data_IF_024485870612
#
_entry.id   IF_024485870612
#
_cell.length_a   1.000
_cell.length_b   1.000
_cell.length_c   1.000
_cell.angle_alpha   90.00
_cell.angle_beta   90.00
_cell.angle_gamma   90.00
#
_symmetry.space_group_name_H-M   'P 1'
#
loop_
_entity.id
_entity.type
_entity.pdbx_description
1 polymer ?
#
# COMPACT_ATOMS: atom_id res chain seq x y z
N UNK A 1 -2.23 -17.65 -50.40
CA UNK A 1 -0.99 -18.68 -50.45
C UNK A 1 -0.12 -17.18 -50.19
N UNK A 2 0.37 -17.35 -49.04
CA UNK A 2 1.38 -16.68 -48.39
C UNK A 2 2.72 -17.40 -49.00
N UNK A 3 3.99 -16.43 -49.97
CA UNK A 3 4.71 -16.84 -49.96
C UNK A 3 5.83 -17.11 -49.25
N UNK A 4 6.52 -18.18 -48.60
CA UNK A 4 6.80 -18.78 -47.41
C UNK A 4 8.78 -18.33 -48.73
N UNK A 5 9.25 -17.36 -48.36
CA UNK A 5 10.20 -16.95 -48.76
C UNK A 5 11.20 -17.09 -47.95
N UNK A 6 11.85 -18.30 -48.68
CA UNK A 6 12.69 -18.86 -48.03
C UNK A 6 14.08 -18.55 -47.91
N UNK A 7 14.40 -18.14 -46.73
CA UNK A 7 15.70 -17.70 -46.68
C UNK A 7 16.94 -17.80 -46.86
N UNK A 8 17.61 -17.14 -47.48
CA UNK A 8 19.71 -17.97 -47.82
C UNK A 8 20.17 -17.61 -46.26
N UNK A 9 20.41 -18.90 -46.15
CA UNK A 9 21.05 -19.49 -44.98
C UNK A 9 22.66 -19.53 -45.16
N UNK A 10 22.90 -19.49 -46.23
CA UNK A 10 24.42 -18.58 -46.52
C UNK A 10 24.83 -16.85 -46.20
N UNK A 11 24.08 -15.85 -46.35
CA UNK A 11 23.74 -14.84 -45.85
C UNK A 11 23.50 -14.31 -44.38
N UNK A 12 24.83 -13.87 -43.70
CA UNK A 12 24.67 -13.38 -42.84
C UNK A 12 23.14 -12.38 -42.29
N UNK A 13 22.97 -11.70 -42.91
CA UNK A 13 21.63 -10.50 -42.61
C UNK A 13 20.26 -11.57 -42.78
N UNK A 14 20.37 -12.16 -43.65
CA UNK A 14 19.28 -12.99 -43.76
C UNK A 14 18.97 -13.68 -43.23
N UNK A 15 20.01 -14.45 -42.29
CA UNK A 15 19.55 -15.32 -41.64
C UNK A 15 19.13 -14.79 -39.75
N UNK A 16 19.78 -13.56 -39.70
CA UNK A 16 19.43 -12.23 -38.58
C UNK A 16 17.49 -11.78 -39.40
N UNK A 17 17.62 -11.96 -40.36
CA UNK A 17 16.04 -11.41 -40.64
C UNK A 17 15.15 -12.64 -40.45
N UNK A 18 15.93 -13.99 -40.67
CA UNK A 18 14.60 -15.05 -40.57
C UNK A 18 14.28 -15.00 -39.09
N UNK A 19 15.64 -15.48 -38.37
CA UNK A 19 15.54 -15.06 -36.70
C UNK A 19 14.12 -14.01 -36.10
N UNK A 20 14.78 -13.01 -36.14
CA UNK A 20 13.85 -11.95 -35.91
C UNK A 20 12.55 -12.15 -35.99
N UNK A 21 11.97 -12.28 -37.53
CA UNK A 21 10.61 -12.90 -37.80
C UNK A 21 10.04 -13.74 -37.37
N UNK A 22 11.01 -14.78 -37.19
CA UNK A 22 10.39 -15.92 -36.27
C UNK A 22 9.91 -15.76 -34.84
N UNK A 23 11.15 -15.05 -34.32
CA UNK A 23 10.87 -14.21 -33.16
C UNK A 23 9.81 -13.68 -32.56
N UNK A 24 9.29 -12.55 -33.98
CA UNK A 24 7.79 -11.82 -34.02
C UNK A 24 6.63 -12.70 -33.73
N UNK A 25 6.67 -13.79 -34.86
CA UNK A 25 5.67 -14.96 -34.74
C UNK A 25 5.39 -15.44 -33.58
N UNK A 26 6.51 -16.24 -33.09
CA UNK A 26 6.38 -16.76 -31.93
C UNK A 26 6.09 -15.82 -30.73
N UNK A 27 6.58 -14.77 -30.42
CA UNK A 27 6.06 -13.11 -29.90
C UNK A 27 4.34 -13.00 -29.84
N UNK A 28 4.13 -12.98 -30.64
CA UNK A 28 2.63 -12.17 -31.93
C UNK A 28 1.65 -14.18 -30.92
N UNK A 29 2.33 -15.18 -31.00
CA UNK A 29 1.54 -16.12 -31.00
C UNK A 29 1.38 -16.51 -29.29
N UNK A 30 2.44 -16.13 -28.65
CA UNK A 30 2.57 -16.36 -27.07
C UNK A 30 1.21 -14.86 -26.54
N UNK A 31 1.36 -13.95 -27.16
CA UNK A 31 0.69 -13.19 -27.10
C UNK A 31 -1.01 -12.97 -27.51
N UNK A 32 -1.24 -14.08 -28.85
CA UNK A 32 -2.70 -13.86 -29.23
C UNK A 32 -3.25 -14.97 -28.28
N UNK A 33 -2.53 -16.50 -27.49
CA UNK A 33 -2.85 -17.22 -27.01
C UNK A 33 -3.00 -17.19 -25.69
N UNK A 34 -2.10 -16.34 -24.95
CA UNK A 34 -2.35 -16.24 -23.18
C UNK A 34 -2.57 -14.66 -22.81
N UNK A 35 -2.14 -13.93 -23.86
CA UNK A 35 -1.84 -12.42 -23.57
C UNK A 35 -2.92 -11.91 -22.74
N UNK A 36 -4.42 -11.77 -23.34
CA UNK A 36 -5.61 -11.70 -22.96
C UNK A 36 -6.10 -12.52 -21.15
N UNK A 37 -6.00 -14.30 -21.28
CA UNK A 37 -6.37 -14.60 -20.48
C UNK A 37 -5.53 -14.79 -19.27
N UNK A 38 -4.06 -14.62 -19.24
CA UNK A 38 -3.19 -14.22 -18.43
C UNK A 38 -3.62 -12.58 -17.56
N UNK A 39 -3.82 -11.73 -18.73
CA UNK A 39 -4.00 -9.98 -17.72
C UNK A 39 -5.39 -10.63 -17.31
N UNK A 40 -6.80 -10.84 -17.68
CA UNK A 40 -7.76 -11.28 -17.00
C UNK A 40 -7.27 -11.62 -15.77
N UNK A 41 -6.69 -13.22 -15.88
CA UNK A 41 -6.77 -13.74 -14.65
C UNK A 41 -5.93 -12.99 -13.30
N UNK A 42 -5.08 -12.11 -13.48
CA UNK A 42 -4.34 -10.85 -13.11
C UNK A 42 -5.00 -10.39 -12.34
N UNK A 43 -5.88 -9.66 -13.40
CA UNK A 43 -7.20 -8.71 -12.83
C UNK A 43 -7.78 -9.29 -11.68
N UNK A 44 -8.72 -10.34 -11.86
CA UNK A 44 -9.34 -11.26 -10.79
C UNK A 44 -8.43 -11.12 -10.07
N UNK A 45 -7.14 -11.83 -9.83
CA UNK A 45 -6.66 -12.21 -8.64
C UNK A 45 -6.43 -10.69 -7.88
N UNK A 46 -6.00 -9.29 -8.12
CA UNK A 46 -5.84 -8.30 -7.91
C UNK A 46 -7.76 -7.67 -6.97
N UNK A 47 -8.26 -7.80 -8.02
CA UNK A 47 -10.01 -7.52 -7.17
C UNK A 47 -10.50 -8.59 -6.02
N UNK A 48 -9.60 -10.02 -6.48
CA UNK A 48 -10.18 -11.07 -4.98
C UNK A 48 -9.23 -9.73 -3.99
N UNK A 49 -7.92 -10.04 -3.98
CA UNK A 49 -7.37 -9.38 -3.22
C UNK A 49 -7.65 -8.41 -2.30
N UNK A 50 -7.86 -7.40 -3.13
CA UNK A 50 -9.08 -6.16 -2.61
C UNK A 50 -10.10 -6.08 -1.30
N UNK A 51 -11.01 -7.03 -2.52
CA UNK A 51 -11.74 -7.40 -1.93
C UNK A 51 -11.83 -8.37 -0.46
N UNK A 52 -11.10 -8.89 -0.14
CA UNK A 52 -10.54 -9.82 0.99
C UNK A 52 -9.77 -8.95 1.64
N UNK A 53 -8.93 -8.10 1.53
CA UNK A 53 -8.45 -6.85 2.54
C UNK A 53 -9.64 -6.19 2.62
N UNK A 54 -10.81 -6.09 2.09
CA UNK A 54 -11.50 -4.92 2.37
C UNK A 54 -12.53 -5.89 3.41
N UNK A 55 -12.68 -6.82 3.14
CA UNK A 55 -13.94 -7.75 4.43
C UNK A 55 -12.63 -7.88 5.70
N UNK A 56 -11.75 -7.62 5.37
CA UNK A 56 -10.65 -7.89 6.66
C UNK A 56 -10.67 -7.18 7.49
N UNK A 57 -10.46 -5.74 6.80
CA UNK A 57 -10.15 -4.27 7.67
C UNK A 57 -12.05 -4.27 7.91
N UNK A 58 -12.59 -4.59 7.28
CA UNK A 58 -14.14 -4.45 7.94
C UNK A 58 -14.46 -5.27 9.46
N UNK A 59 -13.98 -6.40 9.14
CA UNK A 59 -14.39 -7.68 10.45
C UNK A 59 -13.66 -7.58 11.42
N UNK A 60 -12.33 -6.33 11.46
CA UNK A 60 -11.15 -6.03 12.35
C UNK A 60 -12.05 -4.66 13.27
N UNK A 61 -12.66 -3.74 12.15
CA UNK A 61 -13.39 -2.72 12.81
C UNK A 61 -14.22 -3.28 13.70
N UNK A 62 -15.45 -3.82 12.71
CA UNK A 62 -16.33 -4.45 13.92
C UNK A 62 -15.82 -5.25 14.98
N UNK A 63 -14.51 -5.63 14.90
CA UNK A 63 -13.75 -6.52 16.14
C UNK A 63 -13.73 -5.26 17.23
N UNK A 64 -12.93 -4.14 16.55
CA UNK A 64 -12.94 -3.00 17.37
C UNK A 64 -13.94 -2.52 18.07
N UNK A 65 -15.63 -2.65 17.66
CA UNK A 65 -16.41 -1.62 18.09
C UNK A 65 -16.73 -2.03 19.82
N UNK A 66 -17.22 -0.96 20.14
CA UNK A 66 -17.40 -1.07 21.73
C UNK A 66 -18.22 -1.94 22.34
N UNK A 67 -19.12 -2.32 21.67
CA UNK A 67 -20.39 -2.91 21.76
C UNK A 67 -20.51 -4.34 21.93
N UNK A 68 -19.04 -5.17 21.17
CA UNK A 68 -18.65 -6.43 21.42
C UNK A 68 -18.03 -6.37 22.58
N UNK A 69 -17.61 -5.74 23.70
CA UNK A 69 -16.48 -5.61 24.50
C UNK A 69 -18.04 -5.48 25.67
N UNK A 70 -18.12 -6.20 26.01
CA UNK A 70 -19.41 -6.90 26.59
C UNK A 70 -19.15 -8.57 27.45
N UNK A 71 -19.16 -8.69 28.72
CA UNK A 71 -19.06 -7.67 29.97
C UNK A 71 -18.21 -7.40 30.94
N UNK A 72 -18.31 -6.52 31.50
CA UNK A 72 -17.67 -6.12 32.91
C UNK A 72 -16.33 -5.09 32.30
N UNK A 73 -15.45 -5.32 31.56
CA UNK A 73 -14.36 -4.33 30.52
C UNK A 73 -15.04 -2.74 30.53
N UNK A 74 -15.66 -2.75 29.83
CA UNK A 74 -16.40 -1.55 28.99
C UNK A 74 -16.46 -0.50 30.06
N UNK A 75 -17.63 -1.02 31.25
CA UNK A 75 -17.36 0.27 32.33
C UNK A 75 -16.29 0.47 33.38
N UNK A 76 -14.84 -0.31 33.39
CA UNK A 76 -14.00 0.10 33.85
C UNK A 76 -13.47 1.65 32.55
N UNK A 77 -13.29 1.14 31.64
CA UNK A 77 -12.83 1.99 30.61
C UNK A 77 -13.69 3.90 30.56
N UNK A 78 -15.04 3.59 30.40
CA UNK A 78 -15.43 4.42 30.27
C UNK A 78 -15.35 5.77 31.87
N UNK A 79 -15.59 4.62 32.69
CA UNK A 79 -15.59 5.46 34.11
C UNK A 79 -13.92 6.22 34.36
N UNK A 80 -13.24 5.60 33.66
CA UNK A 80 -11.60 5.92 33.77
C UNK A 80 -11.67 7.20 33.22
N UNK A 81 -12.08 7.13 31.83
CA UNK A 81 -11.57 8.00 30.94
C UNK A 81 -12.78 9.29 31.60
N UNK A 82 -13.81 9.25 32.49
CA UNK A 82 -14.64 10.45 33.05
C UNK A 82 -13.92 11.13 34.16
N UNK A 83 -13.45 9.97 35.33
CA UNK A 83 -12.41 10.52 36.57
C UNK A 83 -11.25 11.11 35.90
N UNK A 84 -10.36 10.98 34.87
CA UNK A 84 -9.55 11.60 34.77
C UNK A 84 -9.57 13.40 34.08
N UNK A 85 -10.93 13.36 33.54
CA UNK A 85 -11.14 15.02 33.25
C UNK A 85 -11.40 15.79 34.03
N UNK A 86 -11.55 15.45 35.92
CA UNK A 86 -12.21 15.97 37.48
C UNK A 86 -11.08 15.91 37.54
N UNK A 87 -9.67 15.96 37.26
CA UNK A 87 -8.28 16.25 37.84
C UNK A 87 -7.99 17.50 37.16
N UNK A 88 -8.31 17.70 36.37
CA UNK A 88 -7.38 19.19 35.81
C UNK A 88 -8.13 20.18 36.20
N UNK A 89 -9.52 20.48 36.42
CA UNK A 89 -10.22 21.99 37.21
C UNK A 89 -10.29 21.72 38.70
N UNK A 90 -9.37 22.20 39.57
CA UNK A 90 -9.55 23.24 40.65
C UNK A 90 -8.38 23.30 41.34
N UNK A 91 -7.49 24.76 41.09
CA UNK A 91 -6.61 25.43 42.24
C UNK A 91 -6.51 26.53 41.20
N UNK A 92 -7.08 27.62 42.30
CA UNK A 92 -7.14 29.16 42.08
C UNK A 92 -5.42 29.69 42.63
N UNK A 93 -4.87 30.50 41.81
CA UNK A 93 -4.12 32.11 42.62
C UNK A 93 -2.60 31.38 43.38
N UNK A 94 -1.63 31.57 42.33
CA UNK A 94 -0.36 31.98 43.04
C UNK A 94 0.49 32.98 42.07
N UNK A 95 -0.07 34.15 42.05
CA UNK A 95 0.68 35.32 41.52
C UNK A 95 2.11 35.30 42.05
N UNK A 96 3.57 35.78 41.41
CA UNK A 96 4.56 36.14 41.86
C UNK A 96 5.75 35.91 41.25
N UNK A 97 6.66 36.50 40.35
CA UNK A 97 7.64 37.61 40.30
C UNK A 97 8.99 36.60 40.23
N UNK A 98 10.01 36.65 39.91
CA UNK A 98 10.73 37.92 38.28
C UNK A 98 12.36 36.72 38.24
N UNK A 99 12.87 37.40 37.56
CA UNK A 99 14.57 37.24 37.36
C UNK A 99 14.84 36.11 36.43
N UNK A 100 15.13 35.79 35.07
CA UNK A 100 16.51 36.11 34.43
C UNK A 100 17.82 35.87 34.70
N UNK A 101 18.24 34.65 33.74
CA UNK A 101 19.60 34.63 33.64
C UNK A 101 19.27 34.71 32.48
N UNK A 102 20.77 34.74 31.80
CA UNK A 102 21.53 35.16 29.95
C UNK A 102 22.61 34.14 29.90
N UNK A 103 22.50 33.97 28.25
CA UNK A 103 23.59 33.52 27.58
C UNK A 103 23.66 31.82 27.58
N UNK A 104 24.18 31.17 26.53
CA UNK A 104 25.17 31.39 25.73
C UNK A 104 24.79 31.15 24.45
N UNK A 105 24.89 31.73 23.19
CA UNK A 105 26.08 31.79 21.91
C UNK A 105 25.95 30.45 21.05
N UNK A 106 26.03 29.99 19.68
CA UNK A 106 26.15 29.25 19.00
C UNK A 106 25.47 28.40 17.84
N UNK A 107 25.28 28.60 17.18
CA UNK A 107 25.08 27.78 15.63
C UNK A 107 25.89 28.63 14.74
N UNK A 108 26.82 28.38 14.51
CA UNK A 108 27.80 28.09 13.29
C UNK A 108 26.81 28.15 12.11
N UNK A 109 27.45 29.40 11.14
CA UNK A 109 28.04 29.59 9.87
C UNK A 109 27.13 28.89 8.60
N UNK A 110 27.05 29.79 7.49
CA UNK A 110 27.04 29.25 6.36
C UNK A 110 28.53 29.12 6.28
#
# INVERSE_FOLDING_TARGET
MSDEKFADFGDEESRINYLNAKFDDLLQGINNLYGKELMEELLRRLEKTISTFHQDVKSLIVGLQPDKISGQESKIISHQLESKQVAAEVSPASQAVVQEEVNNDSRVSE
#
